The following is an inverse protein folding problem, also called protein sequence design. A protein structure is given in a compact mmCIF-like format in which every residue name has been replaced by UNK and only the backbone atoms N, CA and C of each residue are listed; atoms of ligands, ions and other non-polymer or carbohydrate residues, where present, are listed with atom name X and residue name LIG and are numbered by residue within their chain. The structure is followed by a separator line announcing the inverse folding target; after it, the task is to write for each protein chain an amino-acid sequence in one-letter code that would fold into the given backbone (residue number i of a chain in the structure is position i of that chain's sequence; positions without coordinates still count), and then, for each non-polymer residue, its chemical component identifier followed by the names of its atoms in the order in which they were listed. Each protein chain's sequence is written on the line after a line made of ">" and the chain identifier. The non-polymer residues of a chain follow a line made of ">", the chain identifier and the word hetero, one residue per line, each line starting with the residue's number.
data_IF_447977589901
#
_entry.id   IF_447977589901
#
_cell.length_a   1.000
_cell.length_b   1.000
_cell.length_c   1.000
_cell.angle_alpha   90.00
_cell.angle_beta   90.00
_cell.angle_gamma   90.00
#
_symmetry.space_group_name_H-M   'P 1'
#
loop_
_entity.id
_entity.type
_entity.pdbx_description
1 polymer ?
#
# COMPACT_ATOMS: atom_id res chain seq x y z
N UNK A 1 -0.36 -5.56 -3.11
CA UNK A 1 -1.54 -6.42 -2.42
C UNK A 1 -2.87 -6.28 -3.54
N UNK A 2 -3.05 -5.03 -3.19
CA UNK A 2 -4.49 -4.48 -4.45
C UNK A 2 -4.31 -4.57 -5.74
N UNK A 3 -5.48 -4.55 -5.94
CA UNK A 3 -5.44 -4.18 -7.47
C UNK A 3 -5.36 -2.83 -8.04
N UNK A 4 -4.74 -3.25 -9.24
CA UNK A 4 -4.56 -1.89 -9.85
C UNK A 4 -5.64 -0.97 -10.29
N UNK A 5 -6.02 -0.32 -9.83
CA UNK A 5 -7.18 0.70 -10.08
C UNK A 5 -8.41 0.46 -8.89
N UNK A 6 -8.61 -0.30 -8.14
CA UNK A 6 -8.89 -0.59 -6.69
C UNK A 6 -8.30 -0.29 -5.49
N UNK A 7 -7.09 0.07 -5.81
CA UNK A 7 -6.22 0.61 -4.42
C UNK A 7 -6.76 1.44 -3.90
N UNK A 8 -6.40 1.64 -2.43
CA UNK A 8 -7.14 3.06 -1.49
C UNK A 8 -6.47 4.11 -1.92
N UNK A 9 -4.96 4.60 -2.13
CA UNK A 9 -4.93 5.74 -2.77
C UNK A 9 -5.33 6.10 -4.35
N UNK A 10 -5.56 5.60 -4.96
CA UNK A 10 -6.89 5.24 -6.62
C UNK A 10 -7.70 5.82 -6.48
N UNK A 11 -9.01 4.95 -5.41
CA UNK A 11 -10.10 5.30 -5.18
C UNK A 11 -10.39 6.67 -4.58
N UNK A 12 -9.30 7.13 -3.84
CA UNK A 12 -9.62 8.29 -3.01
C UNK A 12 -10.61 9.88 -3.73
N UNK A 13 -9.53 9.97 -4.60
CA UNK A 13 -10.59 11.24 -5.49
C UNK A 13 -11.72 10.95 -5.77
N UNK A 14 -11.57 10.02 -6.70
CA UNK A 14 -13.43 9.21 -6.92
C UNK A 14 -14.65 9.54 -6.28
N UNK A 15 -13.85 8.91 -5.25
CA UNK A 15 -14.60 8.53 -3.79
C UNK A 15 -15.33 9.78 -3.10
N UNK A 16 -14.29 10.92 -3.27
CA UNK A 16 -14.97 11.86 -2.32
C UNK A 16 -15.25 12.93 -3.46
N UNK A 17 -15.20 12.38 -4.38
CA UNK A 17 -16.05 13.87 -6.10
C UNK A 17 -17.64 13.22 -5.74
N UNK A 18 -17.55 11.74 -6.01
CA UNK A 18 -18.94 11.18 -6.12
C UNK A 18 -19.67 11.61 -4.95
N UNK A 19 -19.41 11.60 -3.39
CA UNK A 19 -20.11 11.94 -2.10
C UNK A 19 -20.18 13.15 -2.14
N UNK A 20 -19.51 14.17 -3.00
CA UNK A 20 -20.10 15.59 -2.60
C UNK A 20 -18.63 16.69 -1.78
N UNK A 21 -17.81 15.80 -2.03
CA UNK A 21 -16.27 16.43 -1.24
C UNK A 21 -15.86 17.29 -1.96
N UNK A 22 -14.43 17.60 -1.99
CA UNK A 22 -13.66 18.40 -2.91
C UNK A 22 -13.56 17.56 -4.40
N UNK A 23 -13.22 18.82 -5.23
CA UNK A 23 -13.36 18.16 -6.57
C UNK A 23 -11.54 18.02 -7.33
N UNK A 24 -10.31 19.21 -6.47
CA UNK A 24 -9.29 19.38 -6.44
C UNK A 24 -8.40 17.90 -6.16
N UNK A 25 -7.71 17.52 -7.37
CA UNK A 25 -6.81 16.26 -6.82
C UNK A 25 -5.68 16.49 -5.82
N UNK A 26 -5.10 17.26 -6.29
CA UNK A 26 -3.63 17.55 -5.63
C UNK A 26 -4.14 18.23 -3.84
N UNK A 27 -5.27 18.72 -3.97
CA UNK A 27 -5.58 19.41 -2.15
C UNK A 27 -6.16 17.75 -1.41
N UNK A 28 -6.87 17.08 -2.48
CA UNK A 28 -7.14 15.25 -1.71
C UNK A 28 -6.14 14.90 -1.58
N UNK A 29 -4.57 14.56 -2.26
CA UNK A 29 -3.67 13.99 -1.86
C UNK A 29 -2.91 15.15 -0.85
N UNK A 30 -2.84 15.97 -0.82
CA UNK A 30 -2.21 16.16 0.44
C UNK A 30 -2.77 16.37 1.41
N UNK A 31 -3.65 16.60 1.75
CA UNK A 31 -4.65 15.73 2.39
C UNK A 31 -4.59 14.40 3.26
N UNK A 32 -5.11 13.25 2.02
CA UNK A 32 -4.63 12.18 2.60
C UNK A 32 -2.83 11.58 2.76
N UNK A 33 -1.90 12.52 2.45
CA UNK A 33 -0.37 12.51 2.83
C UNK A 33 -0.43 12.81 4.17
N UNK A 34 -1.11 13.56 4.98
CA UNK A 34 -1.33 14.03 6.04
C UNK A 34 -2.06 13.16 7.11
N UNK A 35 -3.33 12.20 7.12
CA UNK A 35 -3.99 11.45 7.06
C UNK A 35 -2.67 9.90 7.61
N UNK A 36 -2.42 9.85 6.20
CA UNK A 36 -1.64 8.52 5.99
C UNK A 36 -0.46 8.89 6.84
N UNK A 37 0.31 9.98 7.35
CA UNK A 37 1.14 9.83 8.40
C UNK A 37 0.87 9.83 9.90
N UNK A 38 -0.60 9.82 9.78
CA UNK A 38 -0.99 9.58 11.60
C UNK A 38 -1.44 11.10 11.87
N UNK A 39 -0.74 12.16 10.71
CA UNK A 39 -1.29 13.49 11.83
C UNK A 39 -2.49 13.97 11.73
N UNK A 40 -3.33 13.18 10.87
CA UNK A 40 -4.90 12.97 10.86
C UNK A 40 -6.18 11.98 11.06
N UNK A 41 -6.64 11.85 11.74
CA UNK A 41 -7.84 10.85 12.21
C UNK A 41 -8.23 10.43 10.83
N UNK A 42 -9.00 9.39 10.34
CA UNK A 42 -10.15 9.27 9.35
C UNK A 42 -10.98 10.72 9.33
N UNK A 43 -11.67 10.43 10.41
CA UNK A 43 -12.82 11.83 10.61
C UNK A 43 -12.32 12.83 10.24
N UNK A 44 -11.09 13.47 10.56
CA UNK A 44 -10.71 14.46 10.57
C UNK A 44 -9.81 15.09 9.31
N UNK A 45 -9.31 13.84 8.30
CA UNK A 45 -9.76 13.24 6.93
C UNK A 45 -11.09 14.02 6.40
N UNK A 46 -11.47 12.96 6.75
CA UNK A 46 -13.44 13.13 5.68
C UNK A 46 -13.67 14.75 5.97
N UNK A 47 -13.85 15.42 6.98
CA UNK A 47 -13.76 16.58 7.10
C UNK A 47 -13.34 17.75 6.20
N UNK A 48 -12.18 17.44 6.28
CA UNK A 48 -10.60 18.30 5.54
C UNK A 48 -11.62 18.28 4.10
N UNK A 49 -11.91 17.16 3.78
CA UNK A 49 -12.19 16.87 2.27
C UNK A 49 -13.44 17.55 2.04
N UNK A 50 -14.37 18.06 2.69
CA UNK A 50 -15.59 18.21 2.63
C UNK A 50 -16.73 17.24 3.00
N UNK A 51 -16.38 15.71 3.42
CA UNK A 51 -17.34 15.00 3.85
C UNK A 51 -17.74 14.91 4.84
N UNK A 52 -18.90 14.96 5.18
CA UNK A 52 -19.86 15.21 6.64
C UNK A 52 -20.39 13.92 6.83
N UNK A 53 -20.87 13.50 8.13
CA UNK A 53 -21.91 12.01 8.45
C UNK A 53 -20.77 11.18 9.52
N UNK A 54 -21.29 10.06 9.71
CA UNK A 54 -20.76 9.22 11.03
C UNK A 54 -19.34 8.88 10.10
N UNK A 55 -18.35 8.50 10.58
CA UNK A 55 -17.05 8.24 10.35
C UNK A 55 -16.70 7.06 9.59
N UNK A 56 -17.59 6.03 10.73
CA UNK A 56 -17.36 4.65 10.42
C UNK A 56 -18.43 3.74 9.22
N UNK A 57 -19.54 4.75 9.03
CA UNK A 57 -20.10 4.62 8.03
C UNK A 57 -19.63 4.73 6.37
N UNK A 58 -18.90 6.35 6.35
CA UNK A 58 -17.93 6.44 5.49
C UNK A 58 -16.56 5.67 5.41
N UNK A 59 -15.55 4.93 6.16
CA UNK A 59 -14.82 4.05 6.23
C UNK A 59 -15.22 3.31 5.28
N UNK A 60 -16.35 2.41 6.19
CA UNK A 60 -17.37 0.95 5.35
C UNK A 60 -17.37 1.32 3.84
N UNK A 61 -18.04 2.54 3.48
CA UNK A 61 -18.17 2.90 2.07
C UNK A 61 -17.35 2.80 0.85
N UNK A 62 -16.30 3.64 1.61
CA UNK A 62 -15.06 4.02 1.16
C UNK A 62 -14.09 1.92 0.71
N UNK A 63 -13.69 1.63 1.98
CA UNK A 63 -13.02 0.92 2.31
C UNK A 63 -13.74 -0.72 1.48
N UNK A 64 -15.34 -0.43 0.83
CA UNK A 64 -15.48 -1.45 0.09
C UNK A 64 -15.91 -1.24 -1.33
N UNK A 65 -14.88 -0.48 -1.67
CA UNK A 65 -14.68 -0.22 -3.16
C UNK A 65 -13.43 -0.63 -3.03
N UNK A 66 -12.42 -1.64 -1.86
CA UNK A 66 -11.05 -1.81 -2.20
C UNK A 66 -11.10 -3.07 -2.43
N UNK A 67 -10.22 -3.32 -3.13
CA UNK A 67 -10.08 -5.03 -3.77
C UNK A 67 -8.46 -5.29 -3.43
N UNK A 68 -8.55 -6.57 -3.15
CA UNK A 68 -7.46 -7.68 -3.52
C UNK A 68 -7.28 -8.27 -4.98
N UNK A 69 -5.74 -8.12 -5.06
CA UNK A 69 -5.67 -8.74 -6.97
C UNK A 69 -6.25 -10.71 -6.29
N UNK A 70 -7.11 -10.80 -7.35
CA UNK A 70 -7.11 -12.75 -7.66
C UNK A 70 -5.92 -13.51 -7.34
N UNK A 71 -4.48 -12.94 -7.51
CA UNK A 71 -3.43 -13.57 -7.07
C UNK A 71 -3.05 -13.59 -5.84
N UNK A 72 -3.22 -12.67 -4.98
CA UNK A 72 -2.35 -12.31 -3.89
C UNK A 72 -2.54 -13.22 -2.75
N UNK A 73 -4.09 -14.08 -2.34
CA UNK A 73 -3.79 -15.11 -1.61
C UNK A 73 -3.22 -16.66 -2.50
N UNK A 74 -3.14 -17.06 -3.41
CA UNK A 74 -2.66 -17.91 -3.86
C UNK A 74 -0.80 -17.72 -3.95
N UNK A 75 -0.60 -16.51 -4.28
CA UNK A 75 1.07 -15.98 -3.58
C UNK A 75 1.59 -16.22 -1.98
N UNK A 76 0.40 -15.81 -1.07
CA UNK A 76 0.69 -15.99 -0.02
C UNK A 76 0.93 -17.06 0.64
N UNK A 77 -0.11 -17.97 0.29
CA UNK A 77 -0.28 -19.67 0.19
C UNK A 77 1.24 -20.59 -0.06
N UNK A 78 1.84 -20.09 -1.38
CA UNK A 78 2.91 -20.24 -2.14
C UNK A 78 4.19 -19.69 -0.73
N UNK A 79 4.35 -18.82 -0.78
CA UNK A 79 5.29 -18.23 0.49
C UNK A 79 5.27 -19.06 1.75
N UNK A 80 4.07 -18.95 2.50
CA UNK A 80 4.09 -19.95 3.51
C UNK A 80 4.44 -21.58 3.37
N UNK A 81 4.11 -21.79 2.01
CA UNK A 81 4.48 -23.31 1.46
C UNK A 81 6.03 -23.35 1.92
N UNK A 82 7.08 -22.33 1.34
CA UNK A 82 7.95 -21.91 0.64
C UNK A 82 9.17 -22.13 1.64
N UNK A 83 8.35 -21.33 3.36
CA UNK A 83 8.46 -20.62 4.51
C UNK A 83 9.40 -19.27 4.08
N UNK A 84 8.76 -18.72 3.11
CA UNK A 84 9.31 -17.43 2.84
C UNK A 84 8.50 -16.53 3.84
N UNK A 85 8.89 -15.54 4.88
CA UNK A 85 8.27 -14.88 5.41
C UNK A 85 7.56 -13.50 4.50
N UNK A 86 6.48 -13.71 4.70
CA UNK A 86 5.71 -11.70 3.91
C UNK A 86 5.63 -10.75 4.44
N UNK A 87 5.97 -9.29 4.48
CA UNK A 87 6.02 -8.37 5.15
C UNK A 87 5.18 -7.65 4.02
N UNK A 88 4.28 -6.24 4.23
CA UNK A 88 3.48 -5.38 3.65
C UNK A 88 3.93 -4.21 4.45
N UNK A 89 4.48 -3.04 3.70
CA UNK A 89 4.69 -1.98 3.58
C UNK A 89 3.68 -1.11 3.15
N UNK A 90 2.41 -0.73 3.79
CA UNK A 90 2.10 0.67 3.03
C UNK A 90 1.72 1.84 3.37
N UNK A 91 1.66 2.76 2.54
CA UNK A 91 1.04 4.47 3.16
C UNK A 91 -0.21 3.99 2.61
N UNK A 92 -0.71 4.32 4.30
CA UNK A 92 -2.15 4.08 4.79
C UNK A 92 -2.45 5.08 5.97
N UNK A 93 -3.85 5.44 6.17
CA UNK A 93 -4.42 5.35 7.52
C UNK A 93 -4.39 4.15 8.08
N UNK A 94 -3.51 3.66 9.31
CA UNK A 94 -3.76 2.83 10.00
C UNK A 94 -5.15 1.77 10.27
N UNK A 95 -6.50 3.31 10.68
CA UNK A 95 -7.51 2.15 11.21
C UNK A 95 -8.19 1.59 9.69
N UNK A 96 -8.06 2.10 8.33
CA UNK A 96 -8.48 1.56 7.36
C UNK A 96 -7.45 0.26 7.03
N UNK A 97 -6.40 0.67 7.29
CA UNK A 97 -5.45 -0.66 7.13
C UNK A 97 -6.33 -1.77 8.02
N UNK A 98 -6.07 -1.50 9.22
CA UNK A 98 -6.67 -2.73 9.89
C UNK A 98 -7.83 -3.15 9.33
N UNK A 99 -8.66 -2.42 9.16
CA UNK A 99 -10.25 -2.68 8.58
C UNK A 99 -10.38 -3.27 7.22
N UNK A 100 -9.93 -3.54 6.39
CA UNK A 100 -9.04 -4.02 5.32
C UNK A 100 -8.57 -5.27 5.25
N UNK A 101 -7.21 -5.80 6.19
CA UNK A 101 -7.04 -7.19 6.44
C UNK A 101 -8.07 -7.90 7.27
N UNK A 102 -8.29 -7.39 8.29
CA UNK A 102 -9.94 -8.18 8.45
C UNK A 102 -10.89 -8.59 7.91
N UNK A 103 -11.17 -7.57 6.85
CA UNK A 103 -12.75 -7.68 5.79
C UNK A 103 -12.22 -8.58 4.66
N UNK A 104 -10.60 -8.80 4.49
CA UNK A 104 -10.49 -9.28 3.14
C UNK A 104 -9.24 -10.62 3.77
N UNK A 105 -9.52 -10.83 4.96
CA UNK A 105 -8.87 -12.20 5.48
C UNK A 105 -7.16 -12.41 5.54
N UNK A 106 -6.47 -11.29 5.37
CA UNK A 106 -5.27 -11.16 5.51
C UNK A 106 -4.61 -10.89 5.90
N UNK A 107 -4.59 -10.73 7.46
CA UNK A 107 -4.08 -10.29 8.65
C UNK A 107 -3.24 -11.03 8.94
N UNK A 108 -3.43 -12.95 9.33
CA UNK A 108 -2.89 -13.88 9.66
C UNK A 108 -2.05 -14.07 8.25
N UNK A 109 -1.91 -14.13 7.44
CA UNK A 109 -0.87 -14.47 6.28
C UNK A 109 0.24 -13.73 6.11
N UNK A 110 0.02 -12.50 6.51
CA UNK A 110 1.12 -11.55 6.25
C UNK A 110 2.04 -11.02 7.78
N UNK A 111 2.88 -11.87 8.24
CA UNK A 111 3.74 -11.95 9.40
C UNK A 111 3.66 -10.10 10.18
N UNK A 112 4.17 -9.30 9.28
CA UNK A 112 4.54 -7.44 9.52
C UNK A 112 4.00 -6.88 8.67
N UNK A 113 3.22 -6.12 9.29
CA UNK A 113 2.55 -4.93 8.90
C UNK A 113 3.51 -3.98 9.01
N UNK A 114 4.01 -2.64 8.70
CA UNK A 114 4.37 -1.39 7.86
C UNK A 114 3.49 -0.51 7.59
N UNK A 115 2.73 0.35 8.52
CA UNK A 115 2.03 1.01 8.30
C UNK A 115 1.81 2.79 8.30
N UNK A 116 2.45 3.46 7.12
CA UNK A 116 3.06 4.82 6.93
C UNK A 116 2.34 5.58 8.70
N UNK A 117 0.75 5.19 8.88
CA UNK A 117 -0.29 6.01 9.66
C UNK A 117 0.34 5.79 10.90
N UNK A 118 1.25 4.74 11.16
CA UNK A 118 1.47 4.09 12.73
C UNK A 118 2.77 4.81 12.72
N UNK A 119 3.62 4.48 11.99
CA UNK A 119 5.23 4.87 11.94
C UNK A 119 5.32 6.12 11.67
N UNK A 120 4.60 6.87 11.53
CA UNK A 120 4.48 8.66 11.02
C UNK A 120 5.73 8.84 9.78
N UNK A 121 5.81 7.65 9.23
CA UNK A 121 6.58 8.29 7.52
C UNK A 121 5.80 7.35 6.47
N UNK A 122 6.20 7.69 5.28
CA UNK A 122 5.66 7.22 4.32
C UNK A 122 7.08 6.30 3.61
N UNK A 123 6.75 5.59 2.67
CA UNK A 123 7.44 5.15 1.05
C UNK A 123 7.50 6.62 0.00
N UNK A 124 8.41 7.20 -0.60
CA UNK A 124 9.56 6.35 -0.35
C UNK A 124 10.57 6.53 0.50
N UNK A 125 10.33 7.08 1.41
CA UNK A 125 11.78 7.65 3.00
C UNK A 125 12.01 6.13 2.95
N UNK A 126 13.64 6.29 3.17
CA UNK A 126 14.45 5.13 4.08
C UNK A 126 13.90 4.99 5.22
N UNK A 127 13.52 5.61 6.00
CA UNK A 127 12.66 5.65 7.06
C UNK A 127 11.77 4.47 7.39
N UNK A 128 11.27 4.23 6.55
CA UNK A 128 10.09 3.38 6.19
C UNK A 128 10.71 1.96 6.30
N UNK A 129 11.63 1.52 5.20
CA UNK A 129 12.40 0.42 5.32
C UNK A 129 13.37 0.09 6.95
N UNK A 130 13.91 1.41 6.76
CA UNK A 130 14.11 0.64 7.94
C UNK A 130 13.91 0.43 9.15
N UNK A 131 12.54 0.58 9.25
CA UNK A 131 11.62 0.25 10.44
C UNK A 131 10.78 -1.10 9.82
N UNK A 132 10.84 -1.60 9.16
CA UNK A 132 10.68 -2.84 8.01
C UNK A 132 11.92 -4.07 8.58
N UNK A 133 13.09 -3.50 8.58
CA UNK A 133 14.35 -4.18 8.54
C UNK A 133 14.51 -4.39 10.49
N UNK A 134 13.86 -3.47 10.65
CA UNK A 134 14.06 -3.45 12.49
C UNK A 134 13.23 -4.65 13.01
N UNK A 135 11.71 -4.01 12.44
CA UNK A 135 10.96 -5.53 12.98
C UNK A 135 11.28 -6.51 12.27
N UNK A 136 11.47 -6.88 11.42
CA UNK A 136 11.57 -8.35 10.88
C UNK A 136 13.04 -8.68 11.62
N UNK A 137 14.41 -8.26 11.44
CA UNK A 137 16.17 -8.34 11.93
C UNK A 137 16.57 -9.35 10.28
N UNK A 138 15.62 -9.05 9.04
CA UNK A 138 16.46 -9.23 7.88
C UNK A 138 17.05 -8.19 7.21
N UNK A 139 18.44 -8.48 6.82
CA UNK A 139 19.00 -7.50 6.32
C UNK A 139 18.34 -7.29 4.78
N UNK A 140 18.55 -6.28 3.83
CA UNK A 140 18.40 -5.29 3.21
C UNK A 140 18.53 -6.18 1.60
N UNK A 141 20.01 -6.61 1.43
CA UNK A 141 20.31 -7.64 0.66
C UNK A 141 19.58 -9.05 0.42
N UNK A 142 18.52 -9.47 1.80
CA UNK A 142 18.06 -10.64 1.66
C UNK A 142 16.81 -10.25 1.75
N UNK A 143 15.71 -8.89 1.16
CA UNK A 143 14.62 -8.74 1.15
C UNK A 143 14.48 -8.59 -0.84
N UNK A 144 13.54 -8.46 -0.95
CA UNK A 144 12.72 -8.34 -2.43
C UNK A 144 11.75 -7.96 -2.14
N UNK A 145 11.68 -6.52 -2.91
CA UNK A 145 10.49 -5.31 -2.16
C UNK A 145 9.63 -6.19 -4.04
N UNK A 146 8.71 -5.76 -3.89
CA UNK A 146 7.18 -6.03 -5.14
C UNK A 146 6.12 -4.86 -4.76
N UNK A 147 6.86 -3.73 -5.69
CA UNK A 147 6.11 -2.32 -5.62
C UNK A 147 5.36 -1.65 -6.95
N UNK A 148 4.56 -1.58 -7.21
CA UNK A 148 3.86 -0.42 -8.54
C UNK A 148 4.84 1.01 -8.45
N UNK A 149 5.21 1.54 -7.30
CA UNK A 149 5.50 2.74 -7.19
C UNK A 149 6.89 2.82 -7.96
N UNK A 150 7.62 3.03 -8.50
CA UNK A 150 8.75 3.47 -9.44
C UNK A 150 9.69 4.10 -8.28
N UNK A 151 9.48 5.16 -7.58
CA UNK A 151 10.51 5.80 -6.85
C UNK A 151 10.80 5.21 -5.43
N UNK A 152 9.99 4.40 -5.10
CA UNK A 152 9.81 3.63 -4.20
C UNK A 152 10.93 2.45 -4.28
N UNK A 153 10.80 1.64 -5.55
CA UNK A 153 11.72 0.96 -6.09
C UNK A 153 13.34 1.40 -6.21
N UNK A 154 12.97 2.60 -6.54
CA UNK A 154 14.52 3.31 -6.81
C UNK A 154 15.35 3.70 -5.01
N UNK A 155 14.35 3.50 -4.31
CA UNK A 155 14.83 4.03 -2.96
C UNK A 155 15.25 2.86 -2.06
N UNK A 156 14.54 1.66 -2.49
CA UNK A 156 14.70 0.19 -1.89
C UNK A 156 16.21 -0.53 -2.30
N UNK A 157 16.25 -0.53 -3.69
CA UNK A 157 17.71 -0.53 -4.61
C UNK A 157 18.59 -0.29 -3.90
N UNK A 158 18.63 1.44 -3.64
CA UNK A 158 19.85 2.20 -2.94
C UNK A 158 19.96 1.80 -1.85
N UNK A 159 19.35 1.14 -0.81
CA UNK A 159 19.26 0.31 0.42
C UNK A 159 20.04 -1.01 0.09
N UNK A 160 20.08 -1.52 -0.96
CA UNK A 160 20.80 -2.73 -1.57
C UNK A 160 19.31 -3.94 -1.27
N UNK A 161 18.09 -3.54 -1.49
CA UNK A 161 17.09 -4.71 -1.74
C UNK A 161 16.94 -5.17 -3.18
N UNK A 162 16.58 -6.16 -2.95
CA UNK A 162 16.08 -6.76 -4.39
C UNK A 162 15.01 -5.96 -5.16
N UNK A 163 14.36 -5.87 -6.30
CA UNK A 163 13.43 -4.92 -6.74
C UNK A 163 12.67 -5.56 -7.62
N UNK A 164 11.30 -5.69 -7.68
CA UNK A 164 10.31 -5.93 -8.55
C UNK A 164 8.98 -4.81 -8.77
N UNK A 165 9.04 -4.42 -10.77
CA UNK A 165 7.99 -3.76 -10.71
C UNK A 165 6.88 -4.52 -10.42
N UNK A 166 5.61 -4.47 -9.89
CA UNK A 166 4.23 -4.70 -10.26
C UNK A 166 3.64 -3.87 -11.11
N UNK A 167 3.29 -4.44 -12.28
CA UNK A 167 3.22 -3.73 -13.30
C UNK A 167 1.96 -2.98 -13.25
N UNK A 168 1.51 -1.89 -13.17
CA UNK A 168 0.62 -1.00 -13.33
C UNK A 168 -0.44 -0.61 -14.74
N UNK A 169 -1.43 0.45 -14.59
CA UNK A 169 -1.22 1.29 -15.32
C UNK A 169 -0.66 2.29 -15.94
N UNK A 170 0.56 2.72 -15.26
CA UNK A 170 1.40 3.83 -15.51
C UNK A 170 2.37 3.57 -16.09
N UNK A 171 2.79 4.18 -16.93
CA UNK A 171 3.68 4.19 -18.32
C UNK A 171 5.43 4.02 -17.36
N UNK A 172 5.93 3.41 -18.03
CA UNK A 172 7.37 2.80 -17.28
C UNK A 172 8.70 3.57 -18.26
N UNK A 173 8.95 4.13 -17.43
CA UNK A 173 9.94 5.71 -18.12
C UNK A 173 11.19 4.73 -18.93
N UNK A 174 11.47 5.12 -19.77
CA UNK A 174 12.98 4.92 -21.06
C UNK A 174 13.94 4.46 -20.05
N UNK A 175 14.45 3.38 -19.98
CA UNK A 175 15.36 3.25 -19.25
C UNK A 175 15.50 2.31 -17.73
N UNK A 176 14.36 2.03 -17.50
CA UNK A 176 13.84 1.36 -16.26
C UNK A 176 14.27 -0.49 -16.32
N UNK A 177 15.43 -0.59 -15.22
CA UNK A 177 15.88 -1.35 -15.31
C UNK A 177 15.31 -2.82 -14.41
N UNK A 178 14.42 -2.58 -13.46
CA UNK A 178 14.30 -3.69 -12.66
C UNK A 178 13.26 -4.30 -13.43
N UNK A 179 13.61 -6.16 -13.00
CA UNK A 179 12.28 -6.79 -13.39
C UNK A 179 11.14 -6.34 -12.86
N UNK A 180 9.76 -7.46 -14.16
CA UNK A 180 8.47 -6.61 -14.06
C UNK A 180 7.62 -7.57 -14.22
N UNK A 181 6.47 -7.88 -13.26
CA UNK A 181 5.86 -8.56 -12.99
C UNK A 181 4.42 -8.08 -13.67
N UNK A 182 3.36 -8.79 -13.90
CA UNK A 182 2.16 -8.43 -14.04
C UNK A 182 1.52 -9.29 -12.88
N UNK A 183 1.80 -10.37 -12.40
CA UNK A 183 1.10 -11.00 -11.36
C UNK A 183 1.98 -11.98 -10.53
N UNK A 184 1.90 -12.28 -9.53
CA UNK A 184 3.04 -12.64 -8.41
C UNK A 184 3.26 -14.04 -8.89
N UNK A 185 2.57 -14.90 -9.71
CA UNK A 185 3.00 -15.92 -10.33
C UNK A 185 4.40 -16.54 -11.23
N UNK A 186 4.49 -15.01 -11.41
CA UNK A 186 5.61 -15.14 -12.11
C UNK A 186 7.32 -15.22 -11.41
N UNK A 187 6.97 -14.74 -10.60
CA UNK A 187 7.83 -14.44 -9.28
C UNK A 187 9.00 -16.45 -8.98
N UNK A 188 8.14 -17.47 -8.78
CA UNK A 188 8.67 -18.62 -9.05
C UNK A 188 8.65 -19.23 -10.14
N UNK A 189 8.89 -18.50 -11.43
CA UNK A 189 9.27 -19.09 -12.87
C UNK A 189 7.66 -20.00 -13.42
N UNK A 190 7.69 -20.22 -14.50
CA UNK A 190 6.99 -21.06 -15.40
C UNK A 190 7.40 -22.73 -15.53
#
# INVERSE_FOLDING_TARGET
>A
MWDGGADPEGLLVPFVRENGGLIDADEIADRYRSASLGQLSSEEFWESVGLQGNTDDIDAQYLNLVRLRSDALPFLDQMKRRGIPVACITNSVLSWSQQLRERLGVEDQIQHWVVSGEYGVRKPSNSIFEALRRLTGVSFSNMLLVDSDIATLEAARGLGMSTVLMQSQVPIPSGFTHPKIEGFAELFGK
#
